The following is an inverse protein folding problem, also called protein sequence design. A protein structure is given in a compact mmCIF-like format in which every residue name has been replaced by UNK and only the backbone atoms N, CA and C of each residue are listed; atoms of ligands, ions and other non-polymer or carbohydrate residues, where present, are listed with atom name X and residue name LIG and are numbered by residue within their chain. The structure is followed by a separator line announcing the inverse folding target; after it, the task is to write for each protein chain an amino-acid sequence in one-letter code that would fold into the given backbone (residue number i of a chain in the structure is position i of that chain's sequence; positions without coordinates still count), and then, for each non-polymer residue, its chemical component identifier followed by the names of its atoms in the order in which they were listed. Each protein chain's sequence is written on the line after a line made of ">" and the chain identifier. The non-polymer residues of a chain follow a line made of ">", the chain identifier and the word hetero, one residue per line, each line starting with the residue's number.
data_IF_795246956298
#
_entry.id   IF_795246956298
#
_cell.length_a   1.000
_cell.length_b   1.000
_cell.length_c   1.000
_cell.angle_alpha   90.00
_cell.angle_beta   90.00
_cell.angle_gamma   90.00
#
_symmetry.space_group_name_H-M   'P 1'
#
loop_
_entity.id
_entity.type
_entity.pdbx_description
1 polymer ?
#
# COMPACT_ATOMS: atom_id res chain seq x y z
N UNK A 1 2.45 11.14 2.11
CA UNK A 1 3.65 10.35 2.50
C UNK A 1 2.80 8.93 2.86
N UNK A 2 3.50 8.04 2.61
CA UNK A 2 2.84 6.53 3.04
C UNK A 2 3.70 6.30 4.49
N UNK A 3 3.01 5.64 4.97
CA UNK A 3 3.46 4.88 6.32
C UNK A 3 3.59 3.72 6.11
N UNK A 4 4.80 2.78 6.73
CA UNK A 4 4.57 1.37 6.98
C UNK A 4 3.30 1.16 7.84
N UNK A 5 2.88 0.08 7.26
CA UNK A 5 0.90 -0.60 7.09
C UNK A 5 -0.04 -0.01 6.46
N UNK A 6 0.49 0.93 5.95
CA UNK A 6 -0.38 2.03 4.69
C UNK A 6 -0.94 0.40 4.04
N UNK A 7 -2.38 0.74 2.97
CA UNK A 7 -2.43 0.05 1.88
C UNK A 7 -2.49 0.80 0.66
N UNK A 8 -1.83 0.76 -0.02
CA UNK A 8 -1.68 1.13 -1.56
C UNK A 8 -2.30 -0.13 -2.52
N UNK A 9 -2.53 0.80 -3.88
CA UNK A 9 -2.74 -0.37 -4.54
C UNK A 9 -2.14 0.38 -6.24
N UNK A 10 -1.24 -0.09 -6.99
CA UNK A 10 -0.54 -0.07 -7.94
C UNK A 10 -1.84 0.68 -8.82
N UNK A 11 -1.14 2.15 -9.68
CA UNK A 11 -1.74 2.72 -10.38
C UNK A 11 -2.43 2.09 -12.27
N UNK A 12 -1.61 0.96 -12.59
CA UNK A 12 -2.10 0.53 -13.52
C UNK A 12 -2.88 -0.84 -13.45
N UNK A 13 -3.80 -0.95 -11.93
CA UNK A 13 -4.78 -1.56 -11.22
C UNK A 13 -4.13 -2.65 -11.44
N UNK A 14 -4.46 -4.13 -10.06
CA UNK A 14 -3.69 -5.11 -9.25
C UNK A 14 -4.16 -5.65 -7.77
N UNK A 15 -3.88 -5.97 -7.53
CA UNK A 15 -4.10 -6.63 -5.66
C UNK A 15 -3.78 -5.59 -4.79
N UNK A 16 -4.75 -5.68 -3.83
CA UNK A 16 -4.01 -4.41 -2.83
C UNK A 16 -2.32 -5.01 -2.13
N UNK A 17 -1.98 -3.86 -2.35
CA UNK A 17 -0.89 -4.27 -1.22
C UNK A 17 -0.48 -3.49 -0.11
N UNK A 18 0.00 -3.63 0.73
CA UNK A 18 0.63 -3.16 2.50
C UNK A 18 1.94 -2.97 2.17
N UNK A 19 2.53 -1.67 2.66
CA UNK A 19 3.38 -0.97 3.14
C UNK A 19 4.44 -1.35 4.00
N UNK A 20 4.98 -2.21 3.64
CA UNK A 20 6.02 -2.79 4.65
C UNK A 20 6.95 -2.20 5.24
N UNK A 21 7.87 -1.47 4.17
CA UNK A 21 9.08 -0.54 4.36
C UNK A 21 8.73 0.54 3.23
N UNK A 22 9.49 1.61 4.05
CA UNK A 22 9.61 3.02 3.43
C UNK A 22 10.71 3.60 3.02
N UNK A 23 11.66 3.67 1.80
CA UNK A 23 12.93 4.37 1.68
C UNK A 23 12.72 5.22 0.42
N UNK A 24 12.06 6.29 1.19
CA UNK A 24 11.88 7.79 0.78
C UNK A 24 10.81 7.58 0.10
N UNK A 25 11.27 7.45 -1.55
CA UNK A 25 10.59 7.67 -3.16
C UNK A 25 9.90 5.80 -3.34
N UNK A 26 10.59 4.99 -2.62
CA UNK A 26 10.29 3.96 -2.74
C UNK A 26 10.16 3.20 -1.75
N UNK A 27 8.61 2.13 -1.92
CA UNK A 27 8.29 1.69 -0.70
C UNK A 27 8.11 -0.23 -1.54
N UNK A 28 8.83 -0.49 -0.35
CA UNK A 28 8.32 -2.40 -0.29
C UNK A 28 7.46 -2.32 0.39
N UNK A 29 6.30 -3.52 -0.49
CA UNK A 29 5.10 -3.52 -0.46
C UNK A 29 4.66 -5.21 -0.43
N UNK A 30 3.93 -5.42 -0.18
CA UNK A 30 3.62 -7.11 -0.15
C UNK A 30 2.49 -7.35 -0.42
N UNK A 31 1.71 -8.16 -0.59
CA UNK A 31 0.35 -8.40 -0.98
C UNK A 31 -0.56 -8.46 0.40
N UNK A 32 -1.29 -7.53 -0.22
CA UNK A 32 -2.10 -7.57 1.33
C UNK A 32 -3.15 -8.80 1.91
N UNK A 33 -3.53 -9.68 1.14
CA UNK A 33 -4.11 -11.06 0.81
C UNK A 33 -2.78 -12.04 1.73
N UNK A 34 -1.20 -11.66 1.78
CA UNK A 34 -0.35 -12.71 1.31
C UNK A 34 1.12 -11.82 2.21
N UNK A 35 1.00 -11.54 3.66
CA UNK A 35 1.84 -10.38 4.21
C UNK A 35 3.39 -10.85 4.36
N UNK A 36 3.42 -12.25 3.97
CA UNK A 36 5.14 -13.14 4.30
C UNK A 36 5.47 -13.70 2.82
N UNK A 37 4.05 -13.32 1.69
CA UNK A 37 4.86 -13.28 0.59
C UNK A 37 5.69 -12.80 -0.15
N UNK A 38 6.32 -12.37 -1.74
CA UNK A 38 6.99 -11.34 -2.33
C UNK A 38 7.15 -10.38 -1.81
N UNK A 39 7.95 -9.58 -1.95
CA UNK A 39 7.97 -8.30 -1.79
C UNK A 39 8.36 -7.32 -2.92
N UNK A 40 7.50 -6.57 -3.34
CA UNK A 40 7.43 -5.60 -4.49
C UNK A 40 8.15 -4.00 -4.24
N UNK A 41 8.83 -3.67 -4.86
CA UNK A 41 9.69 -2.24 -4.52
C UNK A 41 8.88 -1.71 -5.49
N UNK A 42 8.11 -1.10 -5.41
CA UNK A 42 7.45 0.45 -5.85
C UNK A 42 7.42 1.68 -5.86
N UNK A 43 7.31 2.95 -6.72
CA UNK A 43 7.52 3.92 -6.67
C UNK A 43 6.22 4.46 -5.85
N UNK A 44 6.21 5.32 -4.57
CA UNK A 44 5.41 6.05 -4.19
C UNK A 44 4.33 6.56 -5.23
N UNK A 45 4.99 7.28 -6.31
CA UNK A 45 4.16 8.13 -7.43
C UNK A 45 3.42 6.99 -8.51
N UNK A 46 3.86 5.73 -8.84
CA UNK A 46 3.47 4.81 -9.26
C UNK A 46 1.93 3.78 -8.43
N UNK A 47 2.12 4.28 -7.08
CA UNK A 47 1.04 3.72 -6.37
C UNK A 47 -0.16 4.86 -5.61
N UNK A 48 -0.91 4.44 -5.36
CA UNK A 48 -2.39 5.28 -4.89
C UNK A 48 -2.98 5.07 -3.42
N UNK A 49 -2.69 5.58 -2.53
CA UNK A 49 -3.00 5.09 -1.37
C UNK A 49 -4.70 4.15 -1.35
N UNK A 50 -4.72 3.17 -0.90
CA UNK A 50 -5.87 2.68 -0.40
C UNK A 50 -6.48 3.04 0.90
N UNK A 51 -7.51 3.65 0.57
CA UNK A 51 -8.37 3.75 1.60
C UNK A 51 -9.58 3.21 1.71
N UNK A 52 -9.81 2.33 2.91
CA UNK A 52 -11.37 1.90 2.98
C UNK A 52 -11.95 2.98 3.10
N UNK A 53 -12.70 3.75 2.55
CA UNK A 53 -13.91 4.74 3.12
C UNK A 53 -15.01 3.73 3.86
N UNK A 54 -14.67 3.62 4.93
CA UNK A 54 -15.77 2.95 5.77
C UNK A 54 -15.33 3.35 6.99
N UNK A 55 -14.40 3.48 8.19
CA UNK A 55 -14.63 3.72 9.89
C UNK A 55 -14.54 5.10 9.66
N UNK A 56 -15.27 5.95 9.46
CA UNK A 56 -15.84 7.40 10.06
C UNK A 56 -17.40 6.82 10.91
N UNK A 57 -17.35 5.88 11.56
CA UNK A 57 -18.77 6.20 12.76
C UNK A 57 -18.56 7.64 12.94
N UNK A 58 -19.42 8.69 12.16
CA UNK A 58 -19.98 10.03 13.29
C UNK A 58 -21.27 9.94 12.67
N UNK A 59 -22.27 9.26 13.50
CA UNK A 59 -23.03 10.12 14.17
C UNK A 59 -24.11 9.00 14.90
#
# INVERSE_FOLDING_TARGET
>A
MFAIGDLVQPRAGGPKLKVVEVNGEQLVVVQAAQEQGERYTLKSDEVTPYQEEGDFGVC
#
